data_IF_815481068860
#
_entry.id   IF_815481068860
#
_cell.length_a   1.000
_cell.length_b   1.000
_cell.length_c   1.000
_cell.angle_alpha   90.00
_cell.angle_beta   90.00
_cell.angle_gamma   90.00
#
_symmetry.space_group_name_H-M   'P 1'
#
loop_
_entity.id
_entity.type
_entity.pdbx_description
1 polymer ?
#
# COMPACT_ATOMS: atom_id res chain seq x y z
N UNK A 1 -11.04 -6.48 16.38
CA UNK A 1 -10.23 -5.78 15.38
C UNK A 1 -9.16 -4.93 16.13
N UNK A 2 -7.84 -5.36 15.14
CA UNK A 2 -6.14 -5.23 15.40
C UNK A 2 -6.25 -3.78 15.41
N UNK A 3 -5.85 -3.07 16.42
CA UNK A 3 -5.30 -1.83 16.87
C UNK A 3 -3.90 -1.14 15.49
N UNK A 4 -4.00 -0.64 14.91
CA UNK A 4 -3.59 0.46 13.48
C UNK A 4 -1.90 -0.25 14.11
N UNK A 5 -1.60 0.51 15.23
CA UNK A 5 0.31 0.10 15.76
C UNK A 5 0.79 -1.17 15.62
N UNK A 6 -0.12 -2.38 15.67
CA UNK A 6 -0.09 -4.07 15.52
C UNK A 6 0.12 -3.71 14.03
N UNK A 7 -1.04 -3.52 13.40
CA UNK A 7 -1.23 -4.13 11.79
C UNK A 7 -0.05 -3.04 11.35
N UNK A 8 0.33 -1.93 11.65
CA UNK A 8 1.82 -1.44 10.76
C UNK A 8 2.96 -2.59 11.19
N UNK A 9 3.29 -3.03 12.20
CA UNK A 9 4.23 -3.89 13.13
C UNK A 9 4.05 -5.18 12.03
N UNK A 10 3.31 -5.68 12.14
CA UNK A 10 3.04 -6.85 11.67
C UNK A 10 2.82 -7.00 9.96
N UNK A 11 2.49 -5.57 9.79
CA UNK A 11 2.93 -5.34 7.89
C UNK A 11 4.88 -5.13 7.60
N UNK A 12 5.02 -4.60 8.92
CA UNK A 12 6.80 -4.33 8.46
C UNK A 12 7.10 -5.66 8.83
N UNK A 13 6.92 -6.64 9.39
CA UNK A 13 7.70 -7.84 9.68
C UNK A 13 7.08 -8.58 8.70
N UNK A 14 6.56 -8.87 7.63
CA UNK A 14 5.51 -9.39 6.79
C UNK A 14 6.29 -9.36 5.54
N UNK A 15 6.65 -8.22 5.46
CA UNK A 15 6.90 -7.69 4.57
C UNK A 15 9.40 -7.65 4.66
N UNK A 16 9.67 -7.69 5.75
CA UNK A 16 10.73 -8.07 6.16
C UNK A 16 10.87 -9.83 5.65
N UNK A 17 10.03 -10.56 6.26
CA UNK A 17 10.01 -12.00 6.15
C UNK A 17 9.46 -11.95 4.09
N UNK A 18 9.51 -11.18 3.71
CA UNK A 18 9.21 -11.24 2.06
C UNK A 18 7.16 -12.21 1.97
N UNK A 19 6.72 -11.73 2.65
CA UNK A 19 5.22 -12.36 2.59
C UNK A 19 4.36 -10.72 2.88
N UNK A 20 4.56 -10.40 1.14
CA UNK A 20 3.82 -9.59 0.59
C UNK A 20 2.16 -9.24 1.09
N UNK A 21 1.69 -11.27 1.18
CA UNK A 21 0.21 -11.02 1.12
C UNK A 21 -0.33 -10.72 2.31
N UNK A 22 0.87 -11.55 3.65
CA UNK A 22 0.06 -11.27 4.77
C UNK A 22 0.06 -9.45 5.17
N UNK A 23 1.47 -8.99 4.54
CA UNK A 23 1.11 -7.81 4.77
C UNK A 23 0.21 -6.69 4.29
N UNK A 24 -0.50 -7.04 3.44
CA UNK A 24 -1.64 -6.97 2.36
C UNK A 24 -2.52 -7.06 3.65
N UNK A 25 -3.08 -8.64 4.35
CA UNK A 25 -3.95 -8.60 5.21
C UNK A 25 -3.86 -8.06 6.36
N UNK A 26 -2.50 -7.63 7.03
CA UNK A 26 -2.60 -7.11 7.91
C UNK A 26 -3.12 -5.34 8.03
N UNK A 27 -2.72 -4.70 6.81
CA UNK A 27 -3.19 -3.40 6.52
C UNK A 27 -4.16 -3.26 5.36
N UNK A 28 -4.96 -4.16 5.21
CA UNK A 28 -6.52 -4.12 4.55
C UNK A 28 -7.41 -3.23 5.77
N UNK A 29 -7.86 -3.66 6.42
CA UNK A 29 -8.94 -3.04 7.82
C UNK A 29 -8.64 -1.48 7.81
N UNK A 30 -7.40 -0.95 7.92
CA UNK A 30 -6.74 0.44 8.06
C UNK A 30 -6.74 1.46 6.41
N UNK A 31 -6.91 0.40 5.41
CA UNK A 31 -6.83 1.29 4.02
C UNK A 31 -7.83 2.20 3.86
N UNK A 32 -9.13 1.60 4.37
CA UNK A 32 -10.23 2.51 4.25
C UNK A 32 -10.61 3.89 4.18
N UNK A 33 -9.70 3.96 5.40
CA UNK A 33 -9.36 5.55 6.06
C UNK A 33 -7.96 6.22 5.31
N UNK A 34 -7.76 6.11 4.21
CA UNK A 34 -5.96 5.97 3.51
C UNK A 34 -5.78 7.45 3.87
N UNK A 35 -6.95 8.93 4.15
CA UNK A 35 -6.22 9.85 4.00
C UNK A 35 -5.75 10.15 5.91
N UNK A 36 -6.04 9.32 6.96
CA UNK A 36 -6.18 9.35 7.83
C UNK A 36 -4.93 9.16 8.19
N UNK A 37 -4.12 8.39 7.55
CA UNK A 37 -2.30 7.82 8.27
C UNK A 37 -1.64 7.73 6.86
N UNK A 38 -0.69 8.23 6.65
CA UNK A 38 0.38 8.43 5.82
C UNK A 38 1.19 7.29 5.84
N UNK A 39 1.37 6.89 7.13
CA UNK A 39 2.64 5.73 7.16
C UNK A 39 1.42 4.36 6.73
N UNK A 40 0.29 3.76 6.98
CA UNK A 40 -0.61 2.99 6.29
C UNK A 40 -0.57 3.10 5.09
N UNK A 41 -0.60 4.63 4.04
CA UNK A 41 -0.68 4.63 3.12
C UNK A 41 0.80 4.57 2.26
N UNK A 42 1.50 4.99 2.79
CA UNK A 42 2.86 4.53 2.21
C UNK A 42 3.02 3.00 2.11
N UNK A 43 3.30 2.72 2.92
CA UNK A 43 2.88 1.04 3.06
C UNK A 43 2.18 0.24 1.83
N UNK A 44 1.49 0.57 2.02
CA UNK A 44 0.18 0.07 1.02
C UNK A 44 0.65 0.29 -0.53
N UNK A 45 0.98 1.78 -0.63
CA UNK A 45 1.77 2.16 -2.00
C UNK A 45 2.80 1.21 -2.81
N UNK A 46 3.49 1.05 -1.23
CA UNK A 46 4.86 -0.12 -1.73
C UNK A 46 4.27 -1.52 -1.88
N UNK A 47 3.62 -2.16 -1.32
CA UNK A 47 2.81 -3.12 -1.84
C UNK A 47 2.23 -3.71 -2.99
N UNK A 48 2.09 -2.47 -3.48
CA UNK A 48 1.34 -2.49 -4.90
C UNK A 48 2.09 -2.90 -6.03
N UNK A 49 3.28 -3.02 -5.54
CA UNK A 49 4.27 -3.27 -6.46
C UNK A 49 4.49 -5.20 -6.81
N UNK A 50 3.64 -6.27 -5.64
CA UNK A 50 3.00 -7.02 -5.71
C UNK A 50 2.06 -6.97 -6.05
N UNK A 51 1.27 -6.69 -6.61
CA UNK A 51 -0.25 -6.99 -7.00
C UNK A 51 0.37 -7.18 -8.79
N UNK A 52 0.02 -8.25 -9.21
CA UNK A 52 -0.05 -9.01 -10.72
C UNK A 52 -1.59 -8.30 -11.12
N UNK A 53 -2.34 -8.05 -10.88
CA UNK A 53 -3.45 -7.86 -11.70
C UNK A 53 -3.39 -5.89 -11.44
N UNK A 54 -3.27 -5.71 -12.86
CA UNK A 54 -3.24 -4.77 -13.63
C UNK A 54 -4.68 -3.54 -13.65
N UNK A 55 -5.75 -4.40 -13.29
CA UNK A 55 -6.64 -3.30 -13.38
C UNK A 55 -7.17 -3.52 -11.72
N UNK A 56 -6.62 -3.83 -10.39
CA UNK A 56 -6.92 -3.58 -9.23
C UNK A 56 -5.82 -2.97 -9.19
N UNK A 57 -4.73 -2.86 -9.70
CA UNK A 57 -3.43 -1.78 -9.58
C UNK A 57 -3.97 -0.29 -9.99
N UNK A 58 -4.33 -0.35 -10.98
CA UNK A 58 -5.05 0.89 -11.39
C UNK A 58 -6.09 1.35 -10.59
N UNK A 59 -7.09 0.51 -10.13
CA UNK A 59 -8.03 0.90 -9.26
C UNK A 59 -7.34 1.72 -7.81
N UNK A 60 -6.25 1.39 -7.44
CA UNK A 60 -5.77 1.46 -6.43
C UNK A 60 -4.83 2.64 -6.67
N UNK A 61 -3.97 2.62 -7.64
CA UNK A 61 -3.55 4.31 -7.92
C UNK A 61 -4.45 5.24 -8.22
N UNK A 62 -5.22 5.18 -9.33
CA UNK A 62 -6.41 6.38 -8.69
C UNK A 62 -6.97 6.56 -7.31
N UNK A 63 -7.20 5.61 -6.27
CA UNK A 63 -7.68 5.93 -4.92
C UNK A 63 -6.93 6.61 -4.32
N UNK A 64 -5.31 6.10 -4.44
CA UNK A 64 -4.24 7.15 -4.17
C UNK A 64 -3.71 8.42 -4.35
N UNK A 65 -4.18 8.43 -5.94
CA UNK A 65 -3.56 9.44 -6.44
C UNK A 65 -4.63 10.66 -5.69
N UNK A 66 -6.17 10.58 -5.85
CA UNK A 66 -7.17 11.23 -5.30
C UNK A 66 -7.09 11.60 -4.00
N UNK A 67 -6.36 10.53 -2.76
CA UNK A 67 -6.36 10.76 -1.62
C UNK A 67 -5.39 11.86 -1.03
N UNK A 68 -3.80 11.85 -1.95
CA UNK A 68 -2.93 12.14 -1.40
C UNK A 68 -2.14 12.88 -3.15
N UNK A 69 -2.74 14.18 -3.30
CA UNK A 69 -2.27 14.54 -4.70
C UNK A 69 -0.92 15.30 -5.10
N UNK A 70 -0.74 15.59 -3.50
CA UNK A 70 0.52 16.31 -3.73
C UNK A 70 1.60 15.98 -3.06
N UNK A 71 1.55 14.23 -2.65
CA UNK A 71 1.86 14.14 -1.80
C UNK A 71 3.18 12.83 -2.37
N UNK A 72 4.72 13.77 -2.23
CA UNK A 72 5.78 12.95 -2.65
C UNK A 72 6.16 11.40 -2.93
N UNK A 73 6.35 11.42 -1.55
CA UNK A 73 6.56 9.85 -1.54
C UNK A 73 5.79 8.64 -1.49
N UNK A 74 4.30 9.69 -1.86
CA UNK A 74 3.32 8.20 -2.27
C UNK A 74 3.48 8.24 -3.54
N UNK A 75 3.50 9.38 -3.95
CA UNK A 75 3.62 9.47 -5.84
C UNK A 75 4.81 8.71 -5.93
N UNK A 76 5.49 8.60 -5.62
CA UNK A 76 7.09 7.70 -6.04
C UNK A 76 6.42 6.60 -5.47
N UNK A 77 6.36 5.63 -4.85
CA UNK A 77 5.92 4.40 -4.53
C UNK A 77 4.66 4.09 -5.68
N UNK A 78 3.81 4.86 -5.83
CA UNK A 78 3.07 4.45 -6.83
C UNK A 78 3.71 4.29 -8.16
N UNK A 79 4.48 5.20 -8.35
CA UNK A 79 5.20 5.03 -9.92
C UNK A 79 6.27 3.87 -10.05
N UNK A 80 6.42 3.49 -8.73
CA UNK A 80 7.23 2.34 -8.31
C UNK A 80 6.94 0.84 -8.66
N UNK A 81 5.50 1.02 -8.04
CA UNK A 81 4.58 -0.02 -8.33
C UNK A 81 3.77 -0.47 -9.60
N UNK A 82 3.70 1.18 -10.57
CA UNK A 82 3.34 1.05 -11.92
C UNK A 82 4.55 0.16 -12.71
N UNK A 83 6.10 0.71 -12.34
CA UNK A 83 7.10 0.29 -12.64
C UNK A 83 7.31 -1.37 -13.04
N UNK A 84 6.80 -1.82 -11.72
CA UNK A 84 6.89 -3.36 -11.84
C UNK A 84 5.79 -3.91 -12.48
N UNK A 85 4.76 -3.86 -12.32
CA UNK A 85 3.72 -4.55 -13.33
C UNK A 85 3.94 -4.80 -14.77
N UNK A 86 4.87 -3.60 -15.22
CA UNK A 86 4.75 -3.42 -17.27
C UNK A 86 5.98 -4.61 -16.89
N UNK A 87 6.34 -5.38 -15.89
CA UNK A 87 7.66 -6.07 -16.62
C UNK A 87 7.42 -8.04 -16.68
#
# INVERSE_FOLDING_TARGET
MTDRATALETAEACLAAADPEGAFAALRPHVEGIRDDERVALLWARLLSHVTDEEALAGEIKRFARAWPDHPAIALALAEAAAAAGR
#
